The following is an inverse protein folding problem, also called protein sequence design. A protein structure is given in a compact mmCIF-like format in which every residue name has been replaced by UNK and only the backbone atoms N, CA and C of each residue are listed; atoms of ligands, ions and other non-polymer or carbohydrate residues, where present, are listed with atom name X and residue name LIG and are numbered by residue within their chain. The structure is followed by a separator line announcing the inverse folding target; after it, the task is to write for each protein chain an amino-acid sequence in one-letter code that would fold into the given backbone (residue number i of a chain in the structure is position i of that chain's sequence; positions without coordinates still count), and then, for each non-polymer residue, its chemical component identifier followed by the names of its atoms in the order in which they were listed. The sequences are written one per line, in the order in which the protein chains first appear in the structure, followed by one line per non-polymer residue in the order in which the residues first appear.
data_IF_899097586265
#
_entry.id   IF_899097586265
#
_cell.length_a   1.000
_cell.length_b   1.000
_cell.length_c   1.000
_cell.angle_alpha   90.00
_cell.angle_beta   90.00
_cell.angle_gamma   90.00
#
_symmetry.space_group_name_H-M   'P 1'
#
loop_
_entity.id
_entity.type
_entity.pdbx_description
1 polymer ?
#
# COMPACT_ATOMS: atom_id res chain seq x y z
N UNK A 1 -1.59 5.21 10.67
CA UNK A 1 -0.13 6.12 10.54
C UNK A 1 -1.02 7.27 10.02
N UNK A 2 -2.01 8.14 9.30
CA UNK A 2 -3.15 9.31 9.28
C UNK A 2 -3.47 9.65 10.72
N UNK A 3 -3.26 9.11 11.58
CA UNK A 3 -3.90 9.61 13.32
C UNK A 3 -2.54 9.66 13.88
N UNK A 4 -1.38 9.77 13.27
CA UNK A 4 -0.11 10.28 14.25
C UNK A 4 0.30 11.90 13.71
N UNK A 5 0.61 12.27 15.09
CA UNK A 5 0.60 13.72 14.71
C UNK A 5 1.91 13.97 13.96
N UNK A 6 2.99 13.37 13.58
CA UNK A 6 4.16 13.51 12.81
C UNK A 6 3.84 12.89 11.60
N UNK A 7 2.83 12.86 11.11
CA UNK A 7 2.39 12.11 9.84
C UNK A 7 1.92 12.91 9.22
N UNK A 8 2.19 13.90 8.29
CA UNK A 8 1.13 14.91 7.86
C UNK A 8 0.66 14.67 6.31
N UNK A 9 0.95 13.73 6.02
CA UNK A 9 -0.31 12.75 4.56
C UNK A 9 -0.11 11.57 4.22
N UNK A 10 -1.34 10.68 3.91
CA UNK A 10 -1.43 9.54 4.26
C UNK A 10 -1.78 9.56 2.43
N UNK A 11 -1.19 8.78 1.33
CA UNK A 11 -1.96 8.73 0.49
C UNK A 11 -1.90 6.99 0.00
N UNK A 12 -3.40 6.45 0.26
CA UNK A 12 -3.90 5.22 -0.37
C UNK A 12 -3.58 5.04 -1.85
N UNK A 13 -2.26 4.03 -2.47
CA UNK A 13 -2.67 4.50 -4.35
C UNK A 13 -2.69 2.65 -4.51
N UNK A 14 -3.57 2.84 -5.86
CA UNK A 14 -3.96 1.85 -6.34
C UNK A 14 -5.34 0.71 -6.06
N UNK A 15 -6.13 1.36 -5.40
CA UNK A 15 -7.24 1.15 -4.32
C UNK A 15 -8.37 0.91 -6.04
N UNK A 16 -9.07 -1.02 -5.56
CA UNK A 16 -9.45 -1.08 -6.99
C UNK A 16 -10.87 -1.85 -6.35
N UNK A 17 -10.40 -2.28 -5.17
CA UNK A 17 -11.73 -2.73 -4.48
C UNK A 17 -13.18 -1.65 -3.95
N UNK A 18 -14.24 -2.07 -4.01
CA UNK A 18 -15.37 -1.48 -3.69
C UNK A 18 -14.93 -1.20 -2.15
N UNK A 19 -14.50 -1.51 -1.16
CA UNK A 19 -14.74 -1.29 0.08
C UNK A 19 -14.50 0.49 0.37
N UNK A 20 -13.59 1.17 -0.22
CA UNK A 20 -14.03 2.46 -0.14
C UNK A 20 -15.10 3.29 -0.37
N UNK A 21 -16.43 2.49 -1.14
CA UNK A 21 -17.26 2.87 -1.05
C UNK A 21 -18.59 3.16 -0.26
N UNK A 22 -19.88 3.41 -0.92
CA UNK A 22 -21.00 3.98 0.77
C UNK A 22 -21.09 2.85 1.61
N UNK A 23 -21.24 1.65 1.02
CA UNK A 23 -21.78 0.32 1.57
C UNK A 23 -20.63 0.10 3.17
N UNK A 24 -19.28 0.54 2.61
CA UNK A 24 -18.55 0.68 4.30
C UNK A 24 -18.13 1.90 4.18
N UNK A 25 -18.27 2.91 4.32
CA UNK A 25 -18.25 4.07 4.52
C UNK A 25 -18.37 4.48 6.23
N UNK A 26 -19.20 3.54 6.75
CA UNK A 26 -19.00 3.59 8.54
C UNK A 26 -17.81 3.21 9.05
N UNK A 27 -16.85 2.23 8.24
CA UNK A 27 -16.06 1.12 8.50
C UNK A 27 -14.69 2.39 8.92
N UNK A 28 -15.31 3.44 8.19
CA UNK A 28 -13.29 4.51 8.03
C UNK A 28 -13.75 5.68 9.02
N UNK A 29 -12.66 5.68 9.94
CA UNK A 29 -12.28 7.30 10.41
C UNK A 29 -12.45 8.43 9.58
N UNK A 30 -13.50 9.32 10.07
CA UNK A 30 -13.47 10.37 9.39
C UNK A 30 -12.39 11.47 9.80
N UNK A 31 -11.69 11.43 11.00
CA UNK A 31 -11.19 12.33 11.16
C UNK A 31 -9.75 12.37 10.34
N UNK A 32 -8.92 11.32 9.33
CA UNK A 32 -7.89 11.58 8.62
C UNK A 32 -8.31 12.74 7.44
N UNK A 33 -9.52 12.58 7.06
CA UNK A 33 -10.38 12.90 5.98
C UNK A 33 -10.68 14.34 6.27
N UNK A 34 -11.17 14.66 7.48
CA UNK A 34 -11.69 15.91 7.99
C UNK A 34 -10.72 16.78 8.00
N UNK A 35 -9.39 16.30 8.28
CA UNK A 35 -7.86 16.61 8.85
C UNK A 35 -7.31 17.39 7.08
N UNK A 36 -8.00 16.27 5.87
CA UNK A 36 -7.25 16.41 4.94
C UNK A 36 -5.92 15.74 4.96
N UNK A 37 -5.31 14.20 6.06
CA UNK A 37 -4.25 14.03 5.88
C UNK A 37 -4.35 12.31 5.34
N UNK A 38 -5.59 12.40 4.80
CA UNK A 38 -5.80 11.02 4.02
C UNK A 38 -6.23 11.19 2.34
N UNK A 39 -5.70 10.81 1.37
CA UNK A 39 -6.20 10.95 0.77
C UNK A 39 -6.31 9.30 -0.44
N UNK A 40 -7.23 8.90 -1.15
CA UNK A 40 -7.01 7.74 -2.06
C UNK A 40 -7.53 7.56 -3.13
N UNK A 41 -6.41 6.80 -3.89
CA UNK A 41 -6.01 7.03 -5.49
C UNK A 41 -6.64 5.90 -5.91
N UNK A 42 -7.74 5.79 -6.48
CA UNK A 42 -8.22 4.50 -7.17
C UNK A 42 -8.76 4.11 -8.36
N UNK A 43 -8.70 2.99 -9.15
CA UNK A 43 -8.84 2.50 -10.33
C UNK A 43 -10.09 2.18 -10.48
N UNK A 44 -11.21 2.21 -11.31
CA UNK A 44 -12.60 2.12 -11.31
C UNK A 44 -13.38 1.80 -10.40
N UNK A 45 -13.10 2.49 -9.03
CA UNK A 45 -13.79 2.48 -7.25
C UNK A 45 -13.90 4.04 -7.11
N UNK A 46 -14.60 4.59 -6.12
CA UNK A 46 -14.86 5.90 -5.84
C UNK A 46 -15.32 5.78 -4.78
N UNK A 47 -14.75 6.85 -4.08
CA UNK A 47 -15.51 6.87 -2.69
C UNK A 47 -16.47 8.69 -2.40
N UNK A 48 -17.56 8.39 -3.09
CA UNK A 48 -18.54 9.38 -3.39
C UNK A 48 -19.11 9.53 -2.30
N UNK A 49 -19.44 9.10 -0.91
CA UNK A 49 -19.70 9.81 0.20
C UNK A 49 -18.89 10.44 0.94
N UNK A 50 -17.36 10.99 0.36
CA UNK A 50 -16.91 11.95 0.74
C UNK A 50 -16.97 13.19 0.24
N UNK A 51 -17.85 13.40 -0.91
CA UNK A 51 -18.64 14.80 -1.54
C UNK A 51 -19.83 15.19 -0.30
N UNK A 52 -20.47 14.10 0.66
CA UNK A 52 -21.22 14.34 1.54
C UNK A 52 -20.74 15.05 2.42
N UNK A 53 -19.65 14.87 3.19
CA UNK A 53 -18.75 15.96 4.05
C UNK A 53 -17.57 16.69 3.66
N UNK A 54 -17.92 16.99 2.48
CA UNK A 54 -17.40 18.17 2.08
C UNK A 54 -15.81 18.01 1.43
N UNK A 55 -15.36 16.64 1.75
CA UNK A 55 -14.52 15.95 1.29
C UNK A 55 -14.02 15.27 -0.21
N UNK A 56 -14.43 15.79 -1.07
CA UNK A 56 -14.23 15.34 -2.00
C UNK A 56 -12.96 15.17 -3.19
N UNK A 57 -12.54 15.78 -2.53
CA UNK A 57 -10.55 16.02 -2.63
C UNK A 57 -9.81 14.91 -2.14
N UNK A 58 -10.57 14.24 -1.12
CA UNK A 58 -9.47 13.03 -0.14
C UNK A 58 -9.70 11.64 -1.70
N UNK A 59 -10.79 11.68 -2.63
CA UNK A 59 -10.40 10.43 -3.52
C UNK A 59 -10.49 11.07 -4.99
N UNK A 60 -9.50 10.25 -5.73
CA UNK A 60 -8.93 10.89 -6.74
C UNK A 60 -8.91 9.65 -7.80
N UNK A 61 -10.27 9.20 -8.85
CA UNK A 61 -10.73 8.03 -9.18
C UNK A 61 -10.25 8.40 -10.97
N UNK A 62 -9.54 7.48 -11.23
CA UNK A 62 -8.95 7.29 -12.85
C UNK A 62 -9.80 6.17 -13.25
N UNK A 63 -9.28 6.13 -15.15
CA UNK A 63 -10.17 4.93 -15.46
C UNK A 63 -9.03 3.82 -15.60
N UNK A 64 -7.65 4.15 -15.39
CA UNK A 64 -6.68 3.15 -15.19
C UNK A 64 -5.45 3.29 -14.60
N UNK A 65 -4.61 2.22 -14.40
CA UNK A 65 -3.31 2.23 -13.71
C UNK A 65 -2.74 3.81 -14.22
N UNK A 66 -2.11 3.76 -15.30
CA UNK A 66 -1.09 4.90 -16.53
C UNK A 66 -1.81 6.26 -16.10
N UNK A 67 -2.98 6.30 -16.08
CA UNK A 67 -4.14 7.69 -15.43
C UNK A 67 -3.49 8.25 -13.73
N UNK A 68 -3.86 7.42 -13.30
CA UNK A 68 -3.94 7.41 -11.52
C UNK A 68 -2.28 8.13 -11.38
N UNK A 69 -1.18 7.23 -12.00
CA UNK A 69 0.29 7.39 -11.52
C UNK A 69 0.81 8.65 -12.34
N UNK A 70 0.44 8.93 -13.49
CA UNK A 70 0.30 10.34 -14.02
C UNK A 70 -0.33 11.41 -13.37
N UNK A 71 -1.31 11.09 -12.76
CA UNK A 71 -2.23 12.21 -12.00
C UNK A 71 -1.52 12.64 -10.38
N UNK A 72 -0.61 11.01 -10.04
CA UNK A 72 -0.28 11.30 -8.57
C UNK A 72 1.25 11.63 -8.35
N UNK A 73 2.28 11.57 -9.35
CA UNK A 73 3.40 12.52 -9.52
C UNK A 73 3.43 13.52 -9.21
N UNK A 74 2.94 14.43 -9.81
CA UNK A 74 2.71 16.22 -9.04
C UNK A 74 2.35 16.00 -7.67
N UNK A 75 1.58 15.12 -7.28
CA UNK A 75 0.88 15.74 -5.53
C UNK A 75 2.37 14.91 -4.53
N UNK A 76 3.22 13.87 -5.44
CA UNK A 76 4.03 13.73 -4.92
C UNK A 76 5.57 14.20 -4.81
N UNK A 77 5.60 15.51 -5.92
CA UNK A 77 6.92 16.41 -5.82
C UNK A 77 6.93 17.09 -4.50
N UNK A 78 6.08 17.92 -3.99
CA UNK A 78 6.49 18.58 -2.35
C UNK A 78 6.48 17.87 -1.45
N UNK A 79 6.83 16.24 -1.60
CA UNK A 79 6.74 15.19 -0.20
C UNK A 79 7.87 15.77 0.46
N UNK A 80 7.78 16.00 1.57
CA UNK A 80 9.28 16.05 2.71
C UNK A 80 9.70 14.32 2.45
N UNK A 81 10.15 13.76 3.70
CA UNK A 81 10.57 12.62 4.16
C UNK A 81 9.24 11.78 3.74
N UNK A 82 9.88 10.42 3.30
CA UNK A 82 8.48 9.66 2.81
C UNK A 82 8.65 8.22 3.56
N UNK A 83 7.50 7.46 4.14
CA UNK A 83 8.03 6.05 4.23
C UNK A 83 6.85 5.83 3.55
N UNK A 84 7.28 4.37 2.30
CA UNK A 84 6.49 3.35 1.80
C UNK A 84 6.33 2.16 2.09
N UNK A 85 5.00 2.30 1.98
CA UNK A 85 4.66 0.37 2.48
C UNK A 85 3.94 0.31 1.21
N UNK A 86 4.29 -1.29 0.73
CA UNK A 86 3.76 -1.88 -0.55
C UNK A 86 3.20 -3.11 0.03
N UNK A 87 2.12 -2.92 -0.27
CA UNK A 87 1.16 -4.15 -0.72
C UNK A 87 1.22 -4.60 -1.73
N UNK A 88 1.16 -6.36 -1.90
CA UNK A 88 1.30 -6.87 -3.03
C UNK A 88 0.45 -6.83 -3.68
N UNK A 89 -0.93 -6.84 -2.66
CA UNK A 89 -2.39 -6.90 -3.51
C UNK A 89 -2.53 -6.20 -4.46
N UNK A 90 -1.74 -4.54 -4.71
CA UNK A 90 -1.80 -4.01 -5.49
C UNK A 90 -1.75 -4.28 -6.82
N UNK A 91 -1.11 -5.17 -6.85
CA UNK A 91 -0.42 -5.43 -8.47
C UNK A 91 -1.90 -6.79 -9.05
N UNK A 92 -1.72 -6.89 -10.32
CA UNK A 92 -2.45 -7.21 -10.95
C UNK A 92 -2.16 -8.49 -11.00
N UNK A 93 -3.13 -9.56 -11.14
CA UNK A 93 -3.18 -10.97 -10.49
C UNK A 93 -1.82 -11.66 -11.53
N UNK A 94 -1.50 -11.44 -12.98
CA UNK A 94 -0.55 -12.15 -13.34
C UNK A 94 1.04 -11.31 -13.52
N UNK A 95 0.64 -10.82 -12.10
CA UNK A 95 2.28 -9.89 -11.79
C UNK A 95 2.69 -10.89 -10.76
N UNK A 96 1.99 -11.09 -9.57
CA UNK A 96 2.09 -11.79 -8.39
C UNK A 96 0.77 -12.48 -8.00
N UNK A 97 0.97 -13.45 -7.72
CA UNK A 97 -0.38 -13.91 -6.84
C UNK A 97 -0.49 -13.70 -5.12
N UNK A 98 -2.06 -13.42 -5.04
CA UNK A 98 -2.14 -12.83 -3.37
C UNK A 98 -3.05 -13.73 -2.86
N UNK A 99 -3.62 -13.76 -1.53
CA UNK A 99 -4.76 -14.58 -1.01
C UNK A 99 -5.72 -13.04 -0.84
N UNK A 100 -5.70 -12.25 -1.33
CA UNK A 100 -6.93 -11.31 -1.45
C UNK A 100 -6.97 -10.58 -3.10
N UNK A 101 -8.11 -10.11 -2.84
CA UNK A 101 -8.88 -9.23 -4.02
C UNK A 101 -7.48 -8.40 -4.31
N UNK A 102 -6.99 -8.68 -5.89
CA UNK A 102 -5.92 -8.03 -6.62
C UNK A 102 -6.35 -6.81 -7.19
N UNK A 103 -5.08 -5.68 -7.16
CA UNK A 103 -5.42 -4.26 -7.86
C UNK A 103 -4.96 -4.94 -9.81
N UNK A 104 -4.73 -3.51 -10.31
CA UNK A 104 -4.15 -3.44 -11.40
C UNK A 104 -2.65 -2.83 -11.65
N UNK A 105 -1.78 -2.85 -10.53
CA UNK A 105 -0.58 -2.26 -10.72
C UNK A 105 0.22 -3.43 -11.79
N UNK A 106 1.33 -2.61 -12.52
CA UNK A 106 2.32 -3.68 -13.08
C UNK A 106 3.63 -3.33 -12.24
N UNK A 107 4.61 -4.16 -11.91
CA UNK A 107 5.81 -3.21 -11.51
C UNK A 107 6.52 -2.16 -12.32
N UNK A 108 6.28 -1.37 -13.40
CA UNK A 108 6.76 -0.69 -14.19
C UNK A 108 5.93 1.03 -13.47
N UNK A 109 4.44 0.33 -13.48
CA UNK A 109 3.79 1.86 -12.24
C UNK A 109 4.63 1.94 -10.74
N UNK A 110 4.91 0.72 -10.04
CA UNK A 110 5.82 0.78 -8.86
C UNK A 110 6.76 1.76 -8.86
N UNK A 111 7.62 1.45 -9.62
CA UNK A 111 8.73 1.60 -10.75
C UNK A 111 8.80 3.16 -10.95
N UNK A 112 7.72 3.85 -10.89
CA UNK A 112 7.42 4.99 -11.73
C UNK A 112 7.19 5.97 -10.47
N UNK A 113 6.27 5.26 -9.69
CA UNK A 113 5.93 6.43 -8.46
C UNK A 113 7.58 6.23 -7.40
N UNK A 114 8.42 5.03 -6.97
CA UNK A 114 10.02 5.21 -6.44
C UNK A 114 10.47 6.47 -6.97
N UNK A 115 11.09 6.32 -8.27
CA UNK A 115 11.55 7.35 -9.04
C UNK A 115 11.31 8.55 -8.72
N UNK A 116 9.72 8.86 -8.75
CA UNK A 116 9.14 10.46 -8.35
C UNK A 116 9.56 10.57 -6.99
N UNK A 117 9.97 9.29 -5.83
CA UNK A 117 10.25 9.64 -4.39
C UNK A 117 12.03 9.81 -4.55
N UNK A 118 12.28 9.20 -5.38
CA UNK A 118 14.13 9.46 -4.90
C UNK A 118 14.85 10.27 -4.23
N UNK A 119 15.62 9.92 -3.18
CA UNK A 119 16.13 10.65 -2.37
C UNK A 119 15.80 11.12 -0.85
N UNK A 120 14.24 10.92 -1.08
CA UNK A 120 13.31 11.58 0.08
C UNK A 120 12.47 10.13 0.48
N UNK A 121 12.99 9.02 0.70
CA UNK A 121 12.47 7.76 0.93
C UNK A 121 13.48 7.29 2.05
N UNK A 122 12.55 7.81 3.92
CA UNK A 122 13.61 7.18 4.91
C UNK A 122 12.90 5.86 4.94
N UNK A 123 12.55 5.08 4.75
CA UNK A 123 12.25 3.37 5.39
C UNK A 123 11.07 3.50 4.59
N UNK A 124 11.00 1.82 3.99
CA UNK A 124 10.46 1.14 3.58
C UNK A 124 9.77 0.06 3.55
N UNK A 125 8.56 -0.59 3.83
CA UNK A 125 8.13 -2.04 4.18
C UNK A 125 7.21 -3.23 2.46
N UNK A 126 7.57 -4.29 2.54
CA UNK A 126 6.95 -4.81 1.50
C UNK A 126 5.72 -6.18 2.10
N UNK A 127 4.14 -6.03 1.93
CA UNK A 127 3.65 -7.37 2.68
C UNK A 127 3.02 -7.79 1.52
N UNK A 128 1.99 -8.44 1.89
CA UNK A 128 1.19 -9.49 0.97
C UNK A 128 1.45 -10.70 0.85
N UNK A 129 2.20 -11.06 1.45
CA UNK A 129 2.89 -12.19 0.56
C UNK A 129 1.71 -13.35 0.91
N UNK A 130 1.93 -14.55 -0.55
CA UNK A 130 0.58 -15.82 -0.30
C UNK A 130 1.10 -16.27 1.11
N UNK A 131 0.13 -17.07 1.74
CA UNK A 131 0.37 -18.15 2.79
C UNK A 131 -1.04 -19.02 2.88
N UNK A 132 -0.52 -20.17 3.10
CA UNK A 132 -1.31 -20.96 3.77
C UNK A 132 -1.46 -21.39 4.98
N UNK A 133 -2.65 -20.18 5.50
CA UNK A 133 -2.95 -20.28 6.90
C UNK A 133 -4.15 -20.62 7.27
N UNK A 134 -4.40 -21.50 8.45
CA UNK A 134 -5.46 -21.64 8.77
C UNK A 134 -5.93 -21.33 10.06
N UNK A 135 -7.01 -20.55 9.91
CA UNK A 135 -7.91 -20.33 11.30
C UNK A 135 -8.22 -21.51 12.19
N UNK A 136 -7.88 -21.73 13.47
CA UNK A 136 -8.42 -22.84 14.24
C UNK A 136 -9.40 -22.62 14.90
N UNK A 137 -10.17 -21.15 14.96
CA UNK A 137 -11.81 -21.05 15.40
C UNK A 137 -12.24 -21.34 13.84
N UNK A 138 -13.67 -22.36 14.49
CA UNK A 138 -14.60 -22.95 13.19
C UNK A 138 -15.47 -21.26 12.82
N UNK A 139 -15.57 -20.64 13.71
CA UNK A 139 -16.10 -19.21 12.80
C UNK A 139 -15.35 -17.57 11.91
N UNK A 140 -13.90 -18.07 12.55
CA UNK A 140 -12.77 -17.72 11.76
C UNK A 140 -13.00 -18.10 10.40
N UNK A 141 -13.00 -19.22 10.17
CA UNK A 141 -12.72 -20.65 9.33
C UNK A 141 -14.20 -19.78 8.33
N UNK A 142 -15.19 -20.16 8.93
CA UNK A 142 -16.85 -19.53 7.91
C UNK A 142 -16.60 -17.77 7.79
N UNK A 143 -16.07 -17.35 8.53
CA UNK A 143 -16.00 -15.85 8.13
C UNK A 143 -14.99 -15.53 6.51
N UNK A 144 -14.26 -16.06 6.99
CA UNK A 144 -12.31 -16.14 5.90
C UNK A 144 -13.18 -16.22 4.70
N UNK A 145 -13.83 -17.85 4.57
CA UNK A 145 -14.71 -17.91 3.46
C UNK A 145 -15.53 -17.53 2.56
N UNK A 146 -16.37 -16.79 3.57
CA UNK A 146 -17.46 -15.43 3.45
C UNK A 146 -16.26 -14.46 2.63
N UNK A 147 -15.45 -14.02 3.32
CA UNK A 147 -14.68 -13.53 2.23
C UNK A 147 -14.01 -13.67 0.96
N UNK A 148 -14.37 -14.92 0.65
CA UNK A 148 -13.56 -15.38 -0.68
C UNK A 148 -12.42 -15.83 -0.72
N UNK A 149 -11.81 -16.01 1.04
CA UNK A 149 -10.58 -17.09 1.54
C UNK A 149 -10.74 -18.55 1.13
N UNK A 150 -9.98 -19.07 0.02
CA UNK A 150 -10.18 -20.52 -0.16
C UNK A 150 -8.95 -20.70 0.52
N UNK A 151 -8.96 -22.43 0.93
CA UNK A 151 -8.16 -22.42 1.02
C UNK A 151 -6.93 -23.51 0.00
N UNK A 152 -5.52 -22.38 0.49
CA UNK A 152 -4.92 -22.83 -0.72
C UNK A 152 -4.52 -24.15 -1.06
N UNK A 153 -4.50 -24.66 -2.05
CA UNK A 153 -3.75 -26.12 -2.45
C UNK A 153 -1.97 -25.64 -2.35
N UNK A 154 -1.68 -27.05 -1.81
CA UNK A 154 0.08 -26.84 -1.01
C UNK A 154 0.99 -26.67 -2.58
N UNK A 155 0.52 -27.43 -3.66
CA UNK A 155 1.37 -27.59 -4.80
C UNK A 155 1.14 -25.97 -5.59
N UNK A 156 -0.34 -25.83 -5.32
CA UNK A 156 -0.18 -24.06 -6.00
C UNK A 156 0.52 -23.16 -5.26
N UNK A 157 0.55 -23.27 -3.31
CA UNK A 157 1.14 -22.42 -3.05
C UNK A 157 2.65 -21.81 -3.46
N UNK A 158 3.21 -23.41 -3.26
CA UNK A 158 4.91 -22.98 -3.89
C UNK A 158 5.15 -22.56 -5.25
N UNK A 159 4.36 -22.32 -6.42
CA UNK A 159 4.34 -21.86 -7.21
C UNK A 159 4.21 -20.67 -7.10
N UNK A 160 3.48 -20.42 -6.39
CA UNK A 160 2.89 -18.62 -6.38
C UNK A 160 3.91 -17.82 -4.59
N UNK A 161 4.44 -18.95 -4.13
CA UNK A 161 5.49 -18.28 -3.78
C UNK A 161 6.81 -18.21 -4.56
N UNK A 162 6.92 -18.72 -5.14
CA UNK A 162 8.31 -18.99 -6.02
C UNK A 162 7.97 -17.50 -6.73
N UNK A 163 6.61 -17.04 -7.19
CA UNK A 163 6.59 -15.92 -7.58
C UNK A 163 6.60 -14.18 -6.86
N UNK A 164 6.53 -15.28 -5.62
CA UNK A 164 6.18 -13.85 -4.72
C UNK A 164 8.22 -13.30 -4.42
N UNK A 165 8.52 -14.17 -4.69
CA UNK A 165 10.22 -14.18 -4.35
C UNK A 165 11.02 -13.24 -5.20
N UNK A 166 10.36 -13.54 -6.80
CA UNK A 166 11.08 -12.90 -7.63
C UNK A 166 10.30 -11.56 -7.67
N UNK A 167 9.03 -11.28 -7.10
CA UNK A 167 8.66 -9.73 -6.69
C UNK A 167 9.10 -8.96 -5.88
N UNK A 168 9.43 -9.74 -4.60
CA UNK A 168 10.07 -9.31 -3.81
C UNK A 168 11.93 -8.87 -4.01
N UNK A 169 12.43 -9.69 -4.76
CA UNK A 169 13.82 -9.33 -5.44
C UNK A 169 13.63 -7.83 -5.88
N UNK A 170 12.36 -7.93 -6.83
CA UNK A 170 12.28 -6.56 -8.19
C UNK A 170 12.20 -5.42 -7.25
N UNK A 171 11.42 -5.40 -5.90
CA UNK A 171 10.98 -4.73 -5.61
C UNK A 171 12.02 -4.46 -4.54
N UNK A 172 12.51 -4.54 -3.63
CA UNK A 172 13.88 -4.88 -2.61
C UNK A 172 14.87 -3.77 -3.85
N UNK A 173 15.65 -4.30 -4.83
CA UNK A 173 16.22 -3.61 -5.77
C UNK A 173 15.92 -2.39 -6.20
N UNK A 174 14.55 -1.98 -6.35
CA UNK A 174 13.97 -0.95 -6.74
C UNK A 174 14.20 0.03 -5.64
N UNK A 175 13.84 -0.44 -4.50
CA UNK A 175 13.60 0.33 -2.83
C UNK A 175 15.28 0.74 -2.74
N UNK A 176 15.91 -0.02 -3.05
CA UNK A 176 17.71 0.49 -2.58
C UNK A 176 17.94 1.45 -3.54
N UNK A 177 17.58 1.92 -4.61
CA UNK A 177 17.92 2.40 -5.79
C UNK A 177 17.41 4.22 -5.10
N UNK A 178 16.57 3.96 -4.11
CA UNK A 178 15.20 5.15 -4.37
C UNK A 178 15.52 5.94 -2.81
N UNK A 179 16.16 4.71 -1.84
CA UNK A 179 16.16 4.83 -0.41
C UNK A 179 17.13 5.73 -0.19
N UNK A 180 16.76 7.11 0.47
CA UNK A 180 17.84 8.02 0.79
C UNK A 180 19.10 6.88 1.95
N UNK A 181 20.29 7.38 1.48
CA UNK A 181 21.60 7.47 2.32
C UNK A 181 21.45 8.20 3.42
N UNK A 182 21.43 7.29 4.62
CA UNK A 182 21.65 7.74 6.13
C UNK A 182 22.55 9.24 5.99
N UNK A 183 22.28 9.77 5.86
CA UNK A 183 23.32 10.93 6.58
C UNK A 183 24.02 10.99 7.28
N UNK A 184 25.62 10.78 7.33
CA UNK A 184 26.36 10.34 8.12
C UNK A 184 26.54 10.98 9.31
N UNK A 185 25.84 10.49 10.29
CA UNK A 185 25.31 11.10 11.49
C UNK A 185 26.81 11.39 12.52
N UNK A 186 27.03 12.57 12.82
CA UNK A 186 28.24 12.78 13.32
C UNK A 186 28.16 13.43 14.48
N UNK A 187 26.95 12.44 15.11
CA UNK A 187 26.59 12.19 16.50
C UNK A 187 25.90 11.20 16.76
N UNK A 188 26.36 10.03 16.97
CA UNK A 188 26.01 9.02 17.67
C UNK A 188 25.75 9.18 19.03
N UNK A 189 24.55 9.26 19.73
CA UNK A 189 24.55 10.19 20.89
C UNK A 189 25.46 9.13 21.98
N UNK A 190 25.86 9.46 22.88
CA UNK A 190 26.82 8.34 23.63
C UNK A 190 25.92 7.28 24.82
N UNK A 191 24.31 7.73 24.46
CA UNK A 191 23.63 6.71 25.34
C UNK A 191 23.24 5.87 24.67
N UNK A 192 23.45 5.36 23.58
CA UNK A 192 22.91 4.13 22.79
C UNK A 192 24.29 2.84 23.29
N UNK A 193 25.45 3.21 23.71
CA UNK A 193 26.86 2.07 23.54
C UNK A 193 26.44 1.55 25.14
N UNK A 194 25.26 1.51 26.08
CA UNK A 194 25.50 1.31 27.01
C UNK A 194 24.16 -0.32 26.84
N UNK A 195 23.60 -0.80 25.97
CA UNK A 195 22.58 -2.02 25.87
C UNK A 195 23.23 -3.01 24.55
N UNK A 196 24.09 -2.81 24.06
CA UNK A 196 25.14 -4.22 23.70
C UNK A 196 26.46 -4.63 24.04
#
# INVERSE_FOLDING_TARGET
AALLPSVRRVHVIGITSGDIGLAHAWENRLTPFLRRKLTYWSVGTDAAWLRLIGRAECCRSFGSADELVRGLLPALADAGNIYLSIDKDVFAEDVVKTNWDQGVFRLSHTEAVLAACAGRVIGADVCGDVSGYEYASPFKRFLSRLDGQEPCDPQALRGWQEGQRAVNAALLESLGKVLREPEASTRVSPILRRFF
#
